data_IF_333116430441
#
_entry.id   IF_333116430441
#
_cell.length_a   1.000
_cell.length_b   1.000
_cell.length_c   1.000
_cell.angle_alpha   90.00
_cell.angle_beta   90.00
_cell.angle_gamma   90.00
#
_symmetry.space_group_name_H-M   'P 1'
#
loop_
_entity.id
_entity.type
_entity.pdbx_description
1 polymer ?
#
# COMPACT_ATOMS: atom_id res chain seq x y z
N UNK A 1 36.32 82.33 4.39
CA UNK A 1 36.34 81.73 2.88
C UNK A 1 36.55 80.37 3.24
N UNK A 2 35.62 79.93 3.23
CA UNK A 2 35.26 78.67 2.31
C UNK A 2 35.74 77.22 2.12
N UNK A 3 35.15 76.55 2.63
CA UNK A 3 35.53 74.79 1.67
C UNK A 3 34.96 74.05 3.09
N UNK A 4 33.49 72.77 2.71
CA UNK A 4 33.63 71.76 2.25
C UNK A 4 34.18 71.04 2.89
N UNK A 5 33.03 70.20 3.58
CA UNK A 5 32.05 69.31 3.28
C UNK A 5 33.14 67.43 3.28
N UNK A 6 32.39 66.95 4.05
CA UNK A 6 31.61 65.41 4.31
C UNK A 6 31.17 64.55 5.21
N UNK A 7 29.67 64.79 5.37
CA UNK A 7 29.10 63.37 6.04
C UNK A 7 29.22 62.43 5.13
N UNK A 8 29.71 61.49 5.64
CA UNK A 8 28.99 60.10 5.30
C UNK A 8 28.25 59.66 5.92
N UNK A 9 27.15 59.34 5.14
CA UNK A 9 26.24 58.43 5.75
C UNK A 9 26.16 57.29 5.02
N UNK A 10 26.68 56.26 6.40
CA UNK A 10 27.04 55.15 6.14
C UNK A 10 25.18 54.24 6.56
N UNK A 11 24.61 54.37 5.39
CA UNK A 11 23.24 53.38 5.40
C UNK A 11 23.20 51.64 5.58
N UNK A 12 23.34 51.23 6.70
CA UNK A 12 23.26 50.02 7.22
C UNK A 12 21.77 49.85 6.14
N UNK A 13 21.64 48.95 5.16
CA UNK A 13 20.93 47.79 4.91
C UNK A 13 20.72 46.64 5.60
N UNK A 14 20.27 46.28 6.43
CA UNK A 14 19.86 45.21 7.22
C UNK A 14 18.66 44.47 6.17
N UNK A 15 19.44 43.33 5.84
CA UNK A 15 18.12 42.36 4.97
C UNK A 15 17.88 41.64 6.16
N UNK A 16 16.56 42.42 6.64
CA UNK A 16 15.14 41.24 7.28
C UNK A 16 15.16 40.17 5.96
N UNK A 17 15.52 38.70 6.48
CA UNK A 17 15.50 37.36 5.53
C UNK A 17 14.06 37.74 5.95
N UNK A 18 13.27 38.05 5.26
CA UNK A 18 11.79 37.16 5.63
C UNK A 18 11.39 35.84 5.23
N UNK A 19 12.56 35.35 6.17
CA UNK A 19 11.58 33.31 6.38
C UNK A 19 9.81 33.63 6.77
N UNK A 20 9.79 33.29 4.81
CA UNK A 20 8.10 32.73 4.92
C UNK A 20 7.87 31.66 5.76
N UNK A 21 6.98 31.65 6.15
CA UNK A 21 6.68 30.42 6.85
C UNK A 21 6.33 29.53 5.38
N UNK A 22 7.45 28.33 5.83
CA UNK A 22 7.65 27.33 4.41
C UNK A 22 5.61 26.96 4.73
N UNK A 23 5.15 26.70 3.50
CA UNK A 23 3.24 26.26 3.88
C UNK A 23 4.27 24.55 3.76
N UNK A 24 3.69 24.08 5.09
CA UNK A 24 4.03 22.65 5.29
C UNK A 24 3.31 21.82 4.22
N UNK A 25 4.41 21.62 3.26
CA UNK A 25 3.84 20.74 2.17
C UNK A 25 3.03 19.68 2.38
N UNK A 26 2.12 19.50 1.80
CA UNK A 26 1.04 18.50 2.26
C UNK A 26 1.46 17.03 1.84
N UNK A 27 1.75 16.19 2.78
CA UNK A 27 2.78 14.98 2.81
C UNK A 27 2.52 14.08 1.29
N UNK A 28 3.47 13.90 0.99
CA UNK A 28 3.31 12.99 -0.15
C UNK A 28 2.59 11.74 -0.19
N UNK A 29 1.89 11.37 -1.41
CA UNK A 29 1.29 10.30 -1.36
C UNK A 29 1.66 9.26 -2.20
N UNK A 30 1.69 7.42 -2.38
CA UNK A 30 1.54 6.85 -3.30
C UNK A 30 0.40 5.79 -3.70
N UNK A 31 0.06 5.95 -4.42
CA UNK A 31 -1.05 4.98 -5.04
C UNK A 31 -1.23 4.01 -6.22
N UNK A 32 -1.48 2.99 -5.34
CA UNK A 32 -1.47 1.87 -6.09
C UNK A 32 -2.29 1.32 -6.25
N UNK A 33 -2.99 1.19 -7.60
CA UNK A 33 -4.32 0.51 -8.56
C UNK A 33 -3.50 -1.15 -8.50
N UNK A 34 -3.95 -2.43 -8.08
CA UNK A 34 -3.92 -4.05 -8.53
C UNK A 34 -4.90 -4.18 -9.07
N UNK A 35 -4.36 -4.83 -10.47
CA UNK A 35 -5.63 -5.18 -11.62
C UNK A 35 -4.69 -6.54 -11.67
N UNK A 36 -5.67 -7.71 -11.36
CA UNK A 36 -5.82 -9.02 -11.25
C UNK A 36 -6.45 -9.64 -11.83
N UNK A 37 -6.45 -10.44 -13.03
CA UNK A 37 -6.72 -11.51 -13.67
C UNK A 37 -7.27 -12.66 -12.72
N UNK A 38 -8.68 -13.30 -12.92
CA UNK A 38 -9.20 -13.71 -11.97
C UNK A 38 -10.16 -15.17 -12.67
N UNK A 39 -9.75 -15.29 -13.90
CA UNK A 39 -10.26 -15.84 -14.70
C UNK A 39 -9.30 -17.68 -14.42
N UNK A 40 -9.69 -18.89 -14.94
CA UNK A 40 -9.87 -19.99 -14.33
C UNK A 40 -8.40 -20.18 -14.03
N UNK A 41 -7.31 -20.08 -14.82
CA UNK A 41 -5.80 -20.14 -14.31
C UNK A 41 -5.07 -19.53 -13.72
N UNK A 42 -5.21 -18.31 -12.80
CA UNK A 42 -5.21 -17.40 -11.54
C UNK A 42 -5.08 -17.67 -11.02
N UNK A 43 -5.80 -19.04 -9.84
CA UNK A 43 -5.71 -19.36 -8.86
C UNK A 43 -3.99 -19.01 -8.14
N UNK A 44 -3.44 -19.46 -8.87
CA UNK A 44 -1.17 -19.49 -8.14
C UNK A 44 -1.12 -17.61 -7.85
N UNK A 45 -2.01 -17.05 -8.85
CA UNK A 45 -1.44 -15.64 -8.86
C UNK A 45 -2.02 -14.40 -7.91
N UNK A 46 -3.77 -14.86 -7.86
CA UNK A 46 -4.19 -14.94 -6.72
C UNK A 46 -3.80 -14.89 -5.32
N UNK A 47 -3.21 -16.36 -5.30
CA UNK A 47 -2.83 -16.44 -4.22
C UNK A 47 -1.20 -16.18 -3.71
N UNK A 48 -0.18 -15.86 -4.70
CA UNK A 48 1.16 -15.12 -4.34
C UNK A 48 0.54 -13.62 -3.88
N UNK A 49 -0.13 -12.78 -4.42
CA UNK A 49 -0.63 -11.74 -4.43
C UNK A 49 -1.16 -11.71 -2.59
N UNK A 50 -2.30 -12.49 -2.21
CA UNK A 50 -2.68 -12.70 -0.93
C UNK A 50 -1.94 -12.89 -0.03
N UNK A 51 -0.54 -13.23 -0.26
CA UNK A 51 0.10 -13.78 0.70
C UNK A 51 1.46 -12.97 0.74
N UNK A 52 1.96 -12.28 -0.32
CA UNK A 52 2.72 -11.46 -0.09
C UNK A 52 2.47 -9.78 -0.51
N UNK A 53 1.24 -9.16 0.09
CA UNK A 53 0.64 -8.17 -0.48
C UNK A 53 1.49 -7.21 0.96
N UNK A 54 1.84 -7.59 2.57
CA UNK A 54 2.52 -7.39 3.20
C UNK A 54 4.11 -7.34 2.88
N UNK A 55 4.27 -8.29 2.33
CA UNK A 55 6.28 -7.40 2.02
C UNK A 55 6.06 -6.24 1.08
N UNK A 56 5.59 -6.19 0.24
CA UNK A 56 5.01 -4.87 -0.57
C UNK A 56 5.52 -3.84 0.32
N UNK A 57 4.14 -3.54 1.33
CA UNK A 57 3.76 -2.83 2.09
C UNK A 57 5.45 -2.56 2.97
N UNK A 58 5.71 -3.54 3.73
CA UNK A 58 7.07 -3.42 4.44
C UNK A 58 8.12 -2.59 4.06
N UNK A 59 8.27 -3.04 2.35
CA UNK A 59 8.87 -2.15 1.59
C UNK A 59 8.96 -0.80 1.34
N UNK A 60 7.52 -0.10 1.21
CA UNK A 60 7.47 0.76 1.05
C UNK A 60 7.32 1.73 2.42
N UNK A 61 7.23 1.09 3.76
CA UNK A 61 6.91 1.60 5.03
C UNK A 61 8.87 1.61 5.13
N UNK A 62 9.75 1.78 4.23
CA UNK A 62 11.24 2.23 4.12
C UNK A 62 11.28 3.58 3.57
N UNK A 63 10.37 3.77 2.58
CA UNK A 63 10.29 4.79 1.50
C UNK A 63 10.22 6.41 2.28
N UNK A 64 10.81 7.28 1.74
CA UNK A 64 10.54 8.99 2.60
C UNK A 64 10.27 9.69 1.25
N UNK A 65 9.79 10.84 1.28
CA UNK A 65 9.49 12.06 0.57
C UNK A 65 9.78 12.99 1.40
N UNK A 66 11.08 14.01 0.95
CA UNK A 66 11.23 14.89 1.68
C UNK A 66 11.32 14.78 3.07
N UNK A 67 11.86 13.79 3.80
CA UNK A 67 12.05 13.75 5.21
C UNK A 67 10.97 12.73 5.78
N UNK A 68 9.84 12.48 5.39
CA UNK A 68 8.58 11.85 5.48
C UNK A 68 8.05 10.55 4.80
N UNK A 69 7.25 9.86 5.63
CA UNK A 69 7.29 8.57 5.16
C UNK A 69 6.15 8.84 4.45
N UNK A 70 5.63 8.72 3.31
CA UNK A 70 4.42 9.23 2.28
C UNK A 70 2.98 8.46 3.38
N UNK A 71 1.80 9.17 2.52
CA UNK A 71 0.82 8.50 2.31
C UNK A 71 0.83 7.06 1.77
N UNK A 72 -0.31 6.02 1.95
CA UNK A 72 -0.11 5.11 0.76
C UNK A 72 -1.51 4.60 0.67
N UNK A 73 -2.02 4.60 -0.01
CA UNK A 73 -3.73 3.77 -0.34
C UNK A 73 -3.30 2.94 -1.97
N UNK A 74 -4.25 1.83 -1.77
CA UNK A 74 -4.26 0.72 -2.35
C UNK A 74 -5.49 0.79 -2.94
N UNK A 75 -5.76 0.61 -4.54
CA UNK A 75 -6.98 0.55 -4.73
C UNK A 75 -6.70 -1.52 -5.76
N UNK A 76 -8.24 -2.12 -6.06
CA UNK A 76 -8.28 -3.71 -6.08
C UNK A 76 -9.28 -3.49 -7.58
N UNK A 77 -9.21 -4.11 -8.03
CA UNK A 77 -9.61 -4.21 -9.26
C UNK A 77 -9.42 -5.95 -9.28
N UNK A 78 -10.07 -6.88 -10.02
CA UNK A 78 -10.46 -8.39 -10.70
C UNK A 78 -10.84 -8.15 -12.24
N UNK A 79 -10.59 -8.57 -12.73
CA UNK A 79 -11.52 -9.15 -13.94
C UNK A 79 -11.18 -10.39 -14.77
N UNK A 80 -11.42 -10.69 -15.95
CA UNK A 80 -11.73 -11.89 -16.51
C UNK A 80 -12.65 -13.24 -16.23
N UNK A 81 -13.62 -12.89 -15.22
CA UNK A 81 -14.27 -13.57 -14.88
C UNK A 81 -15.37 -13.79 -15.24
N UNK A 82 -16.41 -14.76 -15.30
CA UNK A 82 -17.30 -15.14 -16.40
C UNK A 82 -18.95 -14.95 -15.05
N UNK A 83 -18.44 -15.08 -13.80
CA UNK A 83 -19.68 -13.96 -12.83
C UNK A 83 -19.51 -12.74 -13.19
N UNK A 84 -18.78 -12.39 -13.96
CA UNK A 84 -18.95 -10.56 -13.95
C UNK A 84 -20.04 -10.37 -15.16
N UNK A 85 -20.35 -8.99 -15.36
CA UNK A 85 -21.43 -8.90 -16.55
C UNK A 85 -20.30 -8.91 -17.79
N UNK A 86 -20.76 -9.50 -18.56
CA UNK A 86 -20.12 -8.57 -19.98
C UNK A 86 -19.72 -7.56 -20.88
N UNK A 87 -21.26 -7.05 -20.25
CA UNK A 87 -21.64 -5.48 -20.63
C UNK A 87 -20.57 -4.81 -19.43
N UNK A 88 -20.00 -4.91 -18.74
CA UNK A 88 -19.15 -4.43 -17.93
C UNK A 88 -17.63 -4.47 -18.43
N UNK A 89 -17.21 -5.07 -19.52
CA UNK A 89 -15.99 -5.98 -19.87
C UNK A 89 -15.78 -7.08 -18.55
N UNK A 90 -16.50 -7.40 -17.90
CA UNK A 90 -15.85 -8.76 -17.02
C UNK A 90 -14.62 -7.94 -16.21
N UNK A 91 -14.94 -6.55 -15.21
CA UNK A 91 -14.45 -5.89 -14.63
C UNK A 91 -15.22 -5.51 -13.45
N UNK A 92 -14.74 -5.42 -11.95
CA UNK A 92 -15.34 -5.17 -10.75
C UNK A 92 -13.95 -4.69 -9.87
N UNK A 93 -14.18 -2.70 -10.12
CA UNK A 93 -14.19 -2.67 -8.64
C UNK A 93 -13.79 -3.08 -7.28
N UNK A 94 -13.17 -4.09 -6.48
CA UNK A 94 -13.54 -4.46 -4.69
C UNK A 94 -13.14 -3.59 -4.33
N UNK A 95 -12.28 -2.35 -4.48
CA UNK A 95 -11.94 -1.04 -3.18
C UNK A 95 -11.76 -0.09 -4.29
N UNK A 96 -12.23 0.52 -4.51
CA UNK A 96 -11.00 2.30 -4.30
C UNK A 96 -10.11 2.27 -3.50
N UNK A 97 -9.28 3.41 -3.68
CA UNK A 97 -8.31 3.80 -3.38
C UNK A 97 -8.30 3.91 -1.58
N UNK A 98 -7.94 3.23 -0.72
CA UNK A 98 -8.14 2.78 0.49
C UNK A 98 -6.64 3.38 1.25
N UNK A 99 -6.30 3.88 2.82
CA UNK A 99 -5.39 3.76 3.20
C UNK A 99 -5.81 2.19 4.20
N UNK A 100 -6.52 1.37 4.09
CA UNK A 100 -6.93 0.63 5.37
C UNK A 100 -6.90 -0.77 4.77
N UNK A 101 -5.40 -1.50 4.91
CA UNK A 101 -4.74 -2.52 4.15
C UNK A 101 -5.62 -3.65 4.48
N UNK A 102 -5.97 -4.03 5.32
CA UNK A 102 -6.72 -5.23 5.82
C UNK A 102 -8.03 -5.46 5.03
N UNK A 103 -8.56 -4.02 4.86
CA UNK A 103 -9.44 -4.10 3.87
C UNK A 103 -9.68 -4.23 2.07
N UNK A 104 -8.09 -4.19 1.93
CA UNK A 104 -7.40 -4.52 0.45
C UNK A 104 -7.37 -6.00 0.92
N UNK A 105 -6.66 -6.71 1.58
CA UNK A 105 -6.60 -8.01 1.89
C UNK A 105 -7.75 -8.89 1.97
N UNK A 106 -9.30 -8.69 3.03
CA UNK A 106 -10.23 -8.77 2.76
C UNK A 106 -10.56 -9.25 1.80
N UNK A 107 -10.52 -8.10 0.69
CA UNK A 107 -11.15 -8.35 -0.52
C UNK A 107 -9.98 -9.12 -1.40
N UNK A 108 -9.36 -9.12 -1.40
CA UNK A 108 -8.17 -10.20 -2.73
C UNK A 108 -8.46 -11.57 -1.72
N UNK A 109 -9.17 -11.63 -0.27
CA UNK A 109 -9.02 -13.12 -0.09
C UNK A 109 -10.52 -13.50 -0.68
N UNK A 110 -11.61 -12.34 -1.03
CA UNK A 110 -12.94 -12.77 -1.75
C UNK A 110 -12.73 -12.82 -3.03
N UNK A 111 -11.52 -12.94 -3.71
CA UNK A 111 -11.48 -12.98 -5.07
C UNK A 111 -11.67 -14.75 -5.19
N UNK A 112 -12.26 -15.09 -6.30
CA UNK A 112 -12.58 -17.08 -6.73
C UNK A 112 -12.18 -16.61 -8.14
N UNK A 113 -11.55 -17.37 -8.55
CA UNK A 113 -10.91 -17.58 -10.00
C UNK A 113 -12.96 -18.50 -10.71
N UNK A 114 -12.78 -18.12 -12.16
CA UNK A 114 -14.07 -18.55 -12.99
C UNK A 114 -13.53 -18.14 -14.20
N UNK A 115 -13.82 -19.12 -15.64
CA UNK A 115 -13.60 -18.55 -16.58
C UNK A 115 -14.12 -18.01 -16.98
N UNK A 116 -12.98 -16.72 -18.17
CA UNK A 116 -13.63 -15.98 -18.90
C UNK A 116 -12.97 -15.11 -20.24
N UNK A 117 -13.41 -13.44 -19.81
CA UNK A 117 -12.22 -13.20 -21.01
C UNK A 117 -12.45 -11.73 -20.80
N UNK A 118 -10.27 -11.94 -20.89
CA UNK A 118 -9.49 -11.06 -20.25
C UNK A 118 -9.24 -9.69 -20.64
N UNK A 119 -10.17 -8.83 -20.23
CA UNK A 119 -10.10 -7.23 -20.89
C UNK A 119 -9.25 -6.55 -20.00
N UNK A 120 -7.87 -6.50 -20.81
CA UNK A 120 -6.68 -5.87 -19.57
C UNK A 120 -6.99 -3.90 -20.35
N UNK A 121 -7.62 -4.03 -21.69
CA UNK A 121 -7.66 -2.34 -21.92
C UNK A 121 -8.62 -1.89 -21.33
N UNK A 122 -9.78 -2.93 -21.25
CA UNK A 122 -11.04 -2.00 -20.33
C UNK A 122 -10.81 -1.79 -18.96
N UNK A 123 -9.93 -3.13 -18.13
CA UNK A 123 -9.90 -2.68 -16.78
C UNK A 123 -8.79 -1.58 -16.27
N UNK A 124 -7.96 -1.40 -17.24
CA UNK A 124 -6.64 -0.74 -16.84
C UNK A 124 -7.62 1.20 -17.45
N UNK A 125 -8.94 1.28 -18.42
CA UNK A 125 -9.74 1.98 -18.76
C UNK A 125 -10.79 2.20 -17.30
N UNK A 126 -11.13 1.08 -17.11
CA UNK A 126 -12.13 1.68 -15.91
C UNK A 126 -11.25 2.11 -14.37
N UNK A 127 -9.85 1.84 -14.39
CA UNK A 127 -9.31 1.86 -13.30
C UNK A 127 -8.81 3.81 -13.67
N UNK A 128 -8.73 4.07 -14.72
CA UNK A 128 -8.38 5.34 -15.08
C UNK A 128 -9.75 6.70 -14.69
N UNK A 129 -10.73 5.85 -14.92
CA UNK A 129 -12.05 6.60 -14.73
C UNK A 129 -12.92 6.78 -13.45
N UNK A 130 -12.55 5.32 -13.22
CA UNK A 130 -13.20 5.41 -11.91
C UNK A 130 -12.46 5.67 -10.55
N UNK A 131 -11.29 5.18 -10.26
CA UNK A 131 -10.62 5.86 -9.41
C UNK A 131 -10.05 7.64 -8.56
N UNK A 132 -10.06 7.90 -7.81
CA UNK A 132 -9.76 8.85 -7.41
C UNK A 132 -8.39 9.23 -7.62
N UNK A 133 -7.80 9.07 -8.28
CA UNK A 133 -6.17 9.44 -8.48
C UNK A 133 -5.74 11.04 -8.17
N UNK A 134 -4.92 11.26 -7.31
CA UNK A 134 -4.48 12.46 -7.14
C UNK A 134 -3.85 13.06 -7.94
N UNK A 135 -4.21 14.71 -8.22
CA UNK A 135 -3.61 15.37 -8.93
C UNK A 135 -2.37 15.97 -8.67
N UNK A 136 -1.93 15.94 -7.83
CA UNK A 136 -0.55 16.67 -7.17
C UNK A 136 0.95 16.06 -7.51
N UNK A 137 1.44 16.79 -8.61
CA UNK A 137 2.36 15.96 -9.41
C UNK A 137 3.50 15.72 -8.38
N UNK A 138 3.90 16.02 -7.14
CA UNK A 138 4.57 15.12 -6.37
C UNK A 138 4.48 14.14 -5.67
N UNK A 139 3.07 13.50 -5.94
CA UNK A 139 2.61 11.88 -5.75
C UNK A 139 3.08 10.98 -6.86
N UNK A 140 2.87 9.89 -6.39
CA UNK A 140 3.44 8.58 -7.37
C UNK A 140 1.98 7.50 -7.36
N UNK A 141 2.09 7.47 -8.68
CA UNK A 141 0.69 6.89 -9.34
C UNK A 141 1.09 5.61 -10.26
N UNK A 142 0.39 4.46 -9.54
CA UNK A 142 1.17 3.52 -10.42
C UNK A 142 -0.18 1.95 -10.51
N UNK A 143 -0.15 1.10 -11.91
CA UNK A 143 -1.12 0.51 -11.95
C UNK A 143 0.13 -0.86 -11.92
N UNK A 144 -0.33 -1.59 -11.24
CA UNK A 144 0.16 -3.08 -11.39
C UNK A 144 -1.17 -3.89 -12.16
N UNK A 145 -1.09 -4.45 -13.27
CA UNK A 145 -1.51 -5.35 -14.40
C UNK A 145 -1.17 -6.72 -14.08
N UNK A 146 -1.55 -7.79 -13.98
CA UNK A 146 -1.37 -9.16 -14.11
C UNK A 146 -2.29 -9.77 -14.86
N UNK A 147 -1.88 -11.35 -15.29
CA UNK A 147 -2.75 -11.80 -16.32
C UNK A 147 -1.84 -12.91 -17.46
N UNK A 148 -2.75 -13.82 -18.29
CA UNK A 148 -1.50 -14.76 -18.92
C UNK A 148 -2.50 -14.66 -20.54
N UNK A 149 -3.31 -13.74 -21.04
CA UNK A 149 -4.14 -13.63 -22.19
C UNK A 149 -3.58 -12.45 -22.96
N UNK A 150 -4.38 -12.48 -24.43
CA UNK A 150 -3.74 -11.52 -25.05
C UNK A 150 -3.99 -10.10 -24.81
N UNK A 151 -3.15 -9.04 -24.27
CA UNK A 151 -3.38 -7.83 -24.11
C UNK A 151 -4.36 -7.25 -25.16
N UNK A 152 -4.33 -6.95 -26.42
CA UNK A 152 -5.33 -6.61 -26.56
C UNK A 152 -6.71 -7.21 -27.01
N UNK A 153 -7.34 -8.15 -25.87
CA UNK A 153 -8.23 -8.78 -26.38
C UNK A 153 -9.37 -7.78 -25.83
N UNK A 154 -10.94 -8.13 -26.36
CA UNK A 154 -12.08 -7.24 -25.93
C UNK A 154 -12.01 -5.96 -26.76
N UNK A 155 -13.35 -4.89 -26.70
CA UNK A 155 -13.60 -4.14 -27.76
C UNK A 155 -12.93 -3.28 -27.36
N UNK A 156 -12.11 -2.53 -26.27
CA UNK A 156 -11.78 -1.90 -26.12
C UNK A 156 -10.40 -1.99 -26.69
N UNK A 157 -9.96 -0.68 -27.23
CA UNK A 157 -8.42 -0.46 -27.68
C UNK A 157 -7.24 -0.16 -26.83
N UNK A 158 -6.68 -1.07 -26.42
CA UNK A 158 -5.40 -1.06 -24.85
C UNK A 158 -4.77 0.29 -24.95
N UNK A 159 -4.62 0.85 -26.25
CA UNK A 159 -2.89 1.58 -26.38
C UNK A 159 -3.93 3.20 -25.98
N UNK A 160 -5.26 3.10 -26.15
CA UNK A 160 -6.23 4.77 -25.62
C UNK A 160 -5.94 4.25 -24.07
N UNK A 161 -6.60 3.13 -23.35
CA UNK A 161 -6.72 3.12 -22.11
C UNK A 161 -5.03 3.30 -21.47
N UNK A 162 -3.97 2.63 -21.83
CA UNK A 162 -2.73 3.29 -21.53
C UNK A 162 -2.43 4.60 -21.50
N UNK A 163 -3.18 5.29 -22.73
CA UNK A 163 -2.39 6.50 -23.16
C UNK A 163 -3.52 7.51 -22.05
N UNK A 164 -5.01 6.95 -21.41
CA UNK A 164 -5.53 7.79 -20.45
C UNK A 164 -3.98 7.57 -19.22
N UNK A 165 -4.30 6.68 -18.72
CA UNK A 165 -2.72 6.47 -17.97
C UNK A 165 -1.66 7.34 -17.61
N UNK A 166 -1.30 7.51 -19.17
CA UNK A 166 0.29 8.48 -19.30
C UNK A 166 0.01 9.65 -19.42
N UNK A 167 -1.27 10.58 -19.95
CA UNK A 167 -1.93 11.67 -19.61
C UNK A 167 -2.22 11.66 -18.10
N UNK A 168 -2.33 10.71 -17.00
CA UNK A 168 -2.72 11.16 -15.52
C UNK A 168 -1.37 11.46 -14.51
N UNK A 169 -0.17 10.94 -15.80
CA UNK A 169 1.26 10.71 -14.93
C UNK A 169 1.08 9.31 -13.76
N UNK A 170 0.53 8.44 -14.33
CA UNK A 170 0.24 7.18 -14.17
C UNK A 170 1.23 6.18 -14.94
N UNK A 171 1.94 5.38 -14.22
CA UNK A 171 3.00 4.25 -14.26
C UNK A 171 1.91 3.18 -14.77
N UNK A 172 2.03 1.94 -15.74
CA UNK A 172 1.28 1.08 -16.00
C UNK A 172 2.55 0.02 -16.23
N UNK A 173 2.31 -0.81 -14.90
CA UNK A 173 3.41 -2.26 -14.83
C UNK A 173 2.73 -3.30 -15.36
N UNK A 174 3.18 -4.15 -16.26
CA UNK A 174 2.72 -5.15 -16.63
C UNK A 174 3.54 -6.82 -16.26
N UNK A 175 2.62 -7.60 -15.52
CA UNK A 175 3.04 -8.72 -15.04
C UNK A 175 2.43 -9.64 -15.66
N UNK A 176 2.98 -10.70 -16.95
CA UNK A 176 2.75 -11.20 -17.87
C UNK A 176 2.90 -12.76 -17.02
N UNK A 177 2.11 -13.75 -17.26
CA UNK A 177 1.74 -14.96 -16.17
C UNK A 177 1.63 -16.36 -16.91
N UNK A 178 1.83 -15.99 -18.55
CA UNK A 178 2.24 -16.85 -19.41
C UNK A 178 3.52 -17.37 -19.88
N UNK A 179 3.57 -18.31 -20.53
CA UNK A 179 5.17 -18.77 -20.95
C UNK A 179 5.71 -17.82 -21.34
N UNK A 180 7.22 -17.79 -20.79
CA UNK A 180 8.35 -16.38 -21.31
C UNK A 180 8.75 -16.42 -23.15
N UNK A 181 8.21 -17.89 -23.73
CA UNK A 181 8.57 -17.71 -25.16
C UNK A 181 6.94 -17.20 -25.78
N UNK A 182 5.62 -17.29 -25.34
CA UNK A 182 4.38 -16.53 -25.83
C UNK A 182 4.64 -15.41 -26.78
N UNK A 183 4.12 -15.13 -27.58
CA UNK A 183 4.09 -14.39 -28.96
C UNK A 183 3.76 -13.17 -28.07
N UNK A 184 2.08 -13.56 -27.19
CA UNK A 184 1.32 -12.40 -26.70
C UNK A 184 2.27 -11.92 -25.61
N UNK A 185 3.09 -12.02 -24.96
CA UNK A 185 3.80 -11.25 -23.93
C UNK A 185 4.32 -10.20 -24.61
N UNK A 186 5.00 -10.13 -26.08
CA UNK A 186 5.14 -8.73 -26.84
C UNK A 186 4.07 -7.61 -26.35
N UNK A 187 2.57 -7.88 -26.07
CA UNK A 187 1.94 -6.90 -26.01
C UNK A 187 1.69 -6.13 -24.87
N UNK A 188 2.01 -6.93 -23.84
CA UNK A 188 2.78 -7.01 -22.65
C UNK A 188 3.19 -5.65 -21.93
N UNK A 189 4.39 -6.09 -23.02
CA UNK A 189 5.51 -5.60 -23.24
C UNK A 189 5.45 -4.24 -23.85
N UNK A 190 5.02 -4.38 -24.44
CA UNK A 190 4.46 -2.62 -25.54
C UNK A 190 3.29 -2.28 -24.29
N UNK A 191 2.47 -2.68 -23.55
CA UNK A 191 1.79 -2.20 -22.78
C UNK A 191 2.69 -0.99 -21.92
N UNK A 192 3.22 -2.08 -21.23
CA UNK A 192 4.33 -1.57 -19.97
C UNK A 192 4.98 -0.37 -20.87
N UNK A 193 5.65 -0.28 -21.85
CA UNK A 193 6.91 0.40 -22.39
C UNK A 193 5.98 2.03 -22.96
N UNK A 194 4.82 1.72 -23.34
CA UNK A 194 4.04 3.23 -23.89
C UNK A 194 3.57 3.67 -22.46
N UNK A 195 3.26 2.97 -21.35
CA UNK A 195 3.07 3.87 -20.00
C UNK A 195 4.57 4.11 -19.20
N UNK A 196 5.63 3.82 -19.89
CA UNK A 196 6.75 4.01 -19.58
C UNK A 196 7.32 3.70 -17.73
N UNK A 197 6.42 2.11 -17.91
CA UNK A 197 6.62 1.37 -16.79
C UNK A 197 7.42 0.22 -16.62
N UNK A 198 7.42 -0.83 -15.84
CA UNK A 198 8.32 -2.19 -15.94
C UNK A 198 7.33 -3.42 -16.94
N UNK A 199 7.72 -4.29 -17.19
CA UNK A 199 7.05 -5.62 -17.30
C UNK A 199 8.26 -6.79 -16.93
N UNK A 200 6.80 -7.70 -16.39
CA UNK A 200 7.53 -8.87 -15.83
C UNK A 200 7.06 -9.91 -16.37
N UNK A 201 7.78 -11.35 -16.41
CA UNK A 201 7.10 -12.32 -16.57
C UNK A 201 7.58 -13.57 -15.37
N UNK A 202 6.22 -13.68 -14.53
CA UNK A 202 6.79 -15.09 -13.58
C UNK A 202 5.38 -15.74 -13.69
N UNK A 203 6.37 -17.03 -13.17
CA UNK A 203 5.14 -18.44 -12.95
C UNK A 203 4.68 -18.53 -11.91
N UNK A 204 3.09 -18.26 -12.30
CA UNK A 204 2.17 -18.00 -11.04
C UNK A 204 2.78 -19.07 -10.15
N UNK A 205 2.34 -20.30 -10.44
CA UNK A 205 2.16 -21.92 -10.17
C UNK A 205 3.60 -21.80 -9.51
N UNK A 206 4.58 -20.11 -8.81
CA UNK A 206 5.98 -20.76 -8.71
C UNK A 206 6.03 -21.24 -7.18
N UNK A 207 5.99 -22.03 -6.12
CA UNK A 207 5.95 -22.38 -4.97
C UNK A 207 6.82 -21.51 -4.22
N UNK A 208 6.52 -20.25 -3.19
CA UNK A 208 6.71 -19.47 -2.47
C UNK A 208 7.53 -20.09 -1.58
N UNK A 209 9.02 -20.22 -1.71
CA UNK A 209 9.79 -20.76 -0.44
C UNK A 209 9.55 -19.33 0.95
N UNK A 210 9.53 -19.95 1.94
CA UNK A 210 9.42 -18.84 3.21
C UNK A 210 10.38 -19.17 4.08
N UNK A 211 11.44 -18.59 4.09
CA UNK A 211 12.90 -18.73 4.95
C UNK A 211 11.82 -18.83 6.35
N UNK A 212 12.02 -19.86 7.30
CA UNK A 212 11.31 -19.62 9.10
C UNK A 212 12.76 -18.69 9.29
N UNK A 213 12.57 -18.23 10.03
CA UNK A 213 13.51 -17.17 10.41
C UNK A 213 13.10 -17.19 12.50
N UNK A 214 14.08 -17.07 13.29
CA UNK A 214 14.00 -17.56 14.66
C UNK A 214 13.30 -16.73 15.43
N UNK A 215 13.12 -15.77 14.94
CA UNK A 215 12.55 -14.64 15.27
C UNK A 215 10.98 -14.55 15.34
N UNK A 216 10.50 -15.68 14.06
CA UNK A 216 9.22 -15.69 13.81
C UNK A 216 8.24 -15.64 14.65
N UNK A 217 8.32 -16.99 16.13
CA UNK A 217 7.25 -16.92 17.37
C UNK A 217 6.91 -15.54 18.09
N UNK A 218 8.81 -14.95 18.11
CA UNK A 218 8.49 -13.51 18.99
C UNK A 218 7.55 -12.48 18.67
N UNK A 219 8.09 -12.18 16.85
CA UNK A 219 7.19 -11.36 16.35
C UNK A 219 5.45 -12.33 16.51
N UNK A 220 5.40 -12.91 16.65
CA UNK A 220 3.39 -13.66 16.72
C UNK A 220 3.39 -13.51 18.44
N UNK A 221 4.47 -13.53 18.83
CA UNK A 221 3.53 -13.39 20.40
C UNK A 221 3.51 -11.79 20.39
N UNK A 222 4.13 -10.86 20.26
CA UNK A 222 4.32 -9.49 20.01
C UNK A 222 2.47 -9.07 19.58
N UNK A 223 2.63 -9.41 18.34
CA UNK A 223 0.93 -8.92 17.51
C UNK A 223 -0.21 -9.60 18.05
N UNK A 224 0.08 -10.58 18.73
CA UNK A 224 -1.16 -10.98 19.71
C UNK A 224 -1.59 -10.01 21.02
N UNK A 225 -0.42 -9.19 21.42
CA UNK A 225 -0.58 -8.50 22.11
C UNK A 225 -1.01 -7.03 21.56
N UNK A 226 -0.49 -6.89 20.36
CA UNK A 226 -0.74 -5.21 19.64
C UNK A 226 -2.03 -5.99 19.35
N UNK A 227 -2.63 -6.31 19.13
CA UNK A 227 -4.42 -6.82 18.82
C UNK A 227 -4.91 -6.59 20.06
N UNK A 228 -4.32 -6.34 21.30
CA UNK A 228 -5.64 -6.10 22.37
C UNK A 228 -5.13 -4.73 22.74
N UNK A 229 -4.36 -3.72 22.14
CA UNK A 229 -4.58 -2.10 21.81
C UNK A 229 -5.27 -1.75 20.76
N UNK A 230 -5.85 -1.96 20.25
CA UNK A 230 -7.08 -1.62 19.40
C UNK A 230 -8.54 -1.35 20.03
N UNK A 231 -9.21 -0.44 20.31
CA UNK A 231 -9.94 0.50 20.59
C UNK A 231 -10.78 0.42 19.43
N UNK A 232 -12.15 -0.34 18.94
CA UNK A 232 -12.78 -0.67 18.43
C UNK A 232 -13.98 0.26 18.88
N UNK A 233 -14.55 1.68 17.60
CA UNK A 233 -15.59 2.23 17.91
C UNK A 233 -16.52 2.21 16.97
N UNK A 234 -17.99 2.73 17.47
CA UNK A 234 -19.05 2.71 16.69
C UNK A 234 -19.14 0.94 15.88
N UNK A 235 -20.31 1.04 15.00
CA UNK A 235 -20.45 -0.13 14.29
C UNK A 235 -19.36 -0.60 13.60
N UNK A 236 -18.58 0.19 12.74
CA UNK A 236 -17.49 0.12 12.04
C UNK A 236 -16.25 -0.57 12.89
N UNK A 237 -15.78 -0.03 14.52
CA UNK A 237 -15.43 -1.03 15.22
C UNK A 237 -15.24 -2.27 15.31
N UNK A 238 -16.79 -2.82 15.67
CA UNK A 238 -16.66 -4.59 15.20
C UNK A 238 -16.48 -4.92 14.58
N UNK A 239 -16.71 -4.56 12.65
CA UNK A 239 -16.19 -5.04 11.55
C UNK A 239 -14.70 -4.91 11.37
N UNK A 240 -14.14 -3.96 11.56
CA UNK A 240 -12.65 -3.58 11.43
C UNK A 240 -12.25 -4.69 12.41
N UNK A 241 -12.68 -4.38 13.54
CA UNK A 241 -11.73 -5.90 14.59
C UNK A 241 -11.63 -7.06 13.94
N UNK A 242 -12.66 -7.17 13.68
CA UNK A 242 -13.27 -8.73 13.10
C UNK A 242 -12.52 -9.13 11.89
N UNK A 243 -12.17 -8.27 10.88
CA UNK A 243 -11.56 -8.07 9.80
C UNK A 243 -10.09 -8.42 10.35
N UNK A 244 -8.93 -7.60 10.82
CA UNK A 244 -8.12 -7.80 11.79
C UNK A 244 -7.78 -9.39 11.94
N UNK A 245 -8.76 -9.65 12.73
CA UNK A 245 -8.75 -10.49 13.14
C UNK A 245 -8.54 -12.36 12.15
N UNK A 246 -9.33 -11.88 11.04
CA UNK A 246 -9.31 -12.84 9.77
C UNK A 246 -8.26 -12.59 8.94
N UNK A 247 -7.57 -11.28 8.83
CA UNK A 247 -6.38 -10.94 8.16
C UNK A 247 -5.24 -12.04 8.95
N UNK A 248 -5.06 -11.41 10.50
CA UNK A 248 -4.00 -12.40 11.28
C UNK A 248 -4.49 -14.39 10.83
N UNK A 249 -5.25 -14.47 10.58
CA UNK A 249 -5.60 -16.08 10.55
C UNK A 249 -5.26 -16.33 9.14
N UNK A 250 -5.69 -15.17 8.40
CA UNK A 250 -5.05 -15.53 6.84
C UNK A 250 -3.56 -16.16 5.94
N UNK A 251 -2.68 -14.66 7.14
CA UNK A 251 -1.62 -14.51 6.83
C UNK A 251 -0.99 -15.77 6.99
N UNK A 252 -0.75 -16.82 7.56
CA UNK A 252 -0.89 -18.28 8.12
C UNK A 252 1.03 -18.14 8.28
N UNK A 253 1.79 -18.37 7.36
CA UNK A 253 2.68 -18.64 7.25
C UNK A 253 4.26 -17.22 6.79
N UNK A 254 3.34 -16.33 6.40
CA UNK A 254 3.60 -14.85 6.57
C UNK A 254 3.24 -14.03 7.85
N UNK A 255 2.37 -14.57 8.77
CA UNK A 255 2.18 -13.69 10.09
C UNK A 255 3.69 -13.11 10.51
N UNK A 256 4.50 -13.04 10.29
CA UNK A 256 6.10 -11.97 10.81
C UNK A 256 5.68 -11.02 9.90
N UNK A 257 5.63 -11.17 8.43
CA UNK A 257 5.46 -9.95 7.56
C UNK A 257 4.60 -9.72 7.84
N UNK A 258 2.68 -9.74 7.97
CA UNK A 258 1.96 -8.91 8.53
C UNK A 258 1.68 -8.42 9.52
N UNK A 259 2.81 -8.82 10.62
CA UNK A 259 3.24 -7.60 11.72
C UNK A 259 3.64 -6.85 12.06
N UNK A 260 5.36 -7.00 11.17
CA UNK A 260 5.86 -5.73 10.35
C UNK A 260 4.72 -5.19 10.18
N UNK A 261 4.08 -5.11 9.30
CA UNK A 261 3.50 -4.24 8.63
C UNK A 261 2.47 -3.45 9.63
N UNK A 262 2.13 -3.94 10.48
CA UNK A 262 0.39 -3.64 11.72
C UNK A 262 2.12 -2.72 12.44
N UNK A 263 3.18 -2.79 12.72
CA UNK A 263 4.04 -1.63 13.43
C UNK A 263 4.67 -0.87 12.97
N UNK A 264 4.62 -0.74 10.93
CA UNK A 264 4.37 0.01 10.18
C UNK A 264 3.46 1.81 10.59
N UNK A 265 4.08 2.64 9.63
CA UNK A 265 3.01 4.02 9.83
C UNK A 265 1.98 3.83 8.62
N UNK A 266 2.16 2.46 7.80
CA UNK A 266 0.77 2.40 6.64
C UNK A 266 -0.38 1.33 7.63
N UNK A 267 -0.27 1.14 8.37
CA UNK A 267 -1.17 0.25 9.20
C UNK A 267 -2.57 1.18 9.86
N UNK A 268 -3.00 1.98 9.20
CA UNK A 268 -3.80 2.80 9.56
C UNK A 268 -5.64 2.52 9.83
N UNK A 269 -6.22 2.30 10.78
CA UNK A 269 -7.35 1.98 11.17
C UNK A 269 -8.21 3.59 11.63
N UNK A 270 -8.19 4.67 11.54
CA UNK A 270 -9.02 5.57 11.48
C UNK A 270 -10.13 5.25 11.33
N UNK A 271 -10.64 4.56 10.49
CA UNK A 271 -12.23 3.82 10.15
C UNK A 271 -12.68 3.24 11.06
N UNK A 272 -11.96 2.61 11.90
CA UNK A 272 -12.59 2.11 12.95
C UNK A 272 -11.93 1.75 14.72
N UNK A 273 -10.47 1.95 14.79
CA UNK A 273 -9.48 2.59 16.05
C UNK A 273 -10.00 3.84 16.27
N UNK A 274 -10.40 3.94 17.28
CA UNK A 274 -10.52 5.36 18.20
C UNK A 274 -8.95 5.86 18.29
N UNK A 275 -8.29 4.61 18.86
CA UNK A 275 -6.69 5.70 18.66
C UNK A 275 -5.93 6.18 17.59
N UNK A 276 -5.99 5.45 16.28
CA UNK A 276 -5.68 6.00 15.15
C UNK A 276 -6.83 7.47 15.05
N UNK A 277 -7.98 7.22 14.90
CA UNK A 277 -9.06 7.94 14.60
C UNK A 277 -8.75 9.71 15.36
N UNK A 278 -8.65 9.63 17.09
CA UNK A 278 -8.02 10.65 17.41
C UNK A 278 -6.61 11.01 17.08
N UNK A 279 -5.40 10.29 16.35
CA UNK A 279 -4.14 11.17 16.13
C UNK A 279 -4.57 11.62 14.81
N UNK A 280 -5.48 11.42 14.18
CA UNK A 280 -5.80 11.76 12.37
C UNK A 280 -6.61 13.00 13.01
N UNK A 281 -6.99 13.66 14.09
CA UNK A 281 -8.49 14.29 14.39
C UNK A 281 -9.74 13.77 13.60
N UNK A 282 -9.97 13.00 13.27
CA UNK A 282 -11.37 12.36 12.69
C UNK A 282 -12.34 12.19 14.18
N UNK A 283 -12.12 12.10 14.98
CA UNK A 283 -12.84 12.37 16.08
C UNK A 283 -11.93 12.87 17.43
N UNK A 284 -13.66 13.68 18.17
CA UNK A 284 -13.17 13.64 19.54
C UNK A 284 -13.53 13.02 20.97
N UNK A 285 -12.70 12.49 21.37
CA UNK A 285 -12.94 11.91 22.48
C UNK A 285 -14.07 12.19 23.01
N UNK A 286 -14.49 13.54 23.88
CA UNK A 286 -15.74 14.25 24.35
C UNK A 286 -17.29 14.21 23.31
N UNK A 287 -16.71 14.17 22.05
CA UNK A 287 -18.39 14.00 21.09
C UNK A 287 -18.21 12.31 21.22
N UNK A 288 -17.78 11.21 21.48
CA UNK A 288 -18.24 9.85 20.94
C UNK A 288 -19.41 9.28 22.06
N UNK A 289 -20.25 9.29 21.60
CA UNK A 289 -21.83 8.48 22.14
C UNK A 289 -20.82 7.45 22.76
N UNK A 290 -21.37 7.28 24.01
CA UNK A 290 -20.92 6.10 25.62
C UNK A 290 -21.43 4.68 24.31
N UNK A 291 -22.51 4.67 23.94
CA UNK A 291 -22.60 3.76 23.45
C UNK A 291 -21.96 2.82 21.90
N UNK A 292 -21.52 4.05 21.43
CA UNK A 292 -20.18 3.95 19.80
C UNK A 292 -18.83 3.51 20.99
N UNK A 293 -18.52 3.27 22.49
CA UNK A 293 -17.69 2.68 22.71
C UNK A 293 -17.81 1.13 23.41
N UNK A 294 -16.12 0.27 23.44
CA UNK A 294 -16.28 -0.65 24.20
C UNK A 294 -16.72 -0.79 25.34
N UNK A 295 -17.24 -2.10 25.43
CA UNK A 295 -17.58 -1.76 26.92
C UNK A 295 -17.14 -1.72 28.18
N UNK A 296 -15.81 -1.60 28.36
CA UNK A 296 -14.71 -1.32 28.86
C UNK A 296 -14.54 -0.07 29.63
N UNK A 297 -15.12 1.15 28.58
CA UNK A 297 -15.23 2.31 28.28
C UNK A 297 -16.28 2.87 28.56
N UNK A 298 -17.35 1.97 28.42
CA UNK A 298 -18.81 2.65 28.82
C UNK A 298 -19.14 3.21 30.07
N UNK A 299 -19.85 4.26 30.43
CA UNK A 299 -20.00 4.94 31.84
C UNK A 299 -18.32 5.64 32.28
N UNK A 300 -17.80 5.37 31.82
CA UNK A 300 -16.55 5.90 32.37
C UNK A 300 -16.23 7.60 32.16
N UNK A 301 -15.87 8.30 32.91
CA UNK A 301 -15.76 10.07 33.00
C UNK A 301 -14.82 10.11 31.67
N UNK A 302 -14.98 11.51 31.48
CA UNK A 302 -13.99 11.85 30.11
C UNK A 302 -13.07 11.61 30.86
N UNK A 303 -12.18 12.27 31.81
CA UNK A 303 -10.75 12.01 32.45
C UNK A 303 -10.59 10.28 32.52
N UNK A 304 -11.15 9.52 33.13
CA UNK A 304 -10.92 8.24 32.65
C UNK A 304 -10.60 7.60 31.54
N UNK A 305 -12.12 8.24 30.65
CA UNK A 305 -11.43 7.68 29.18
C UNK A 305 -9.68 8.45 28.30
N UNK A 306 -9.53 9.69 28.99
CA UNK A 306 -8.52 9.81 28.48
C UNK A 306 -7.58 9.09 28.93
N UNK A 307 -7.68 8.66 30.49
CA UNK A 307 -6.05 7.82 30.90
C UNK A 307 -6.21 6.56 30.00
N UNK A 308 -7.66 6.06 29.60
CA UNK A 308 -7.33 4.37 29.31
C UNK A 308 -6.43 4.72 27.63
N UNK A 309 -7.19 5.57 27.03
CA UNK A 309 -6.35 5.58 25.64
C UNK A 309 -4.83 6.54 26.15
N UNK A 310 -4.85 6.85 26.47
CA UNK A 310 -3.27 7.28 26.66
C UNK A 310 -2.29 6.03 26.84
N UNK A 311 -3.16 5.52 28.00
CA UNK A 311 -2.66 4.14 28.67
C UNK A 311 -1.71 2.65 27.04
N UNK A 312 -3.40 2.66 26.65
CA UNK A 312 -3.00 1.99 25.10
C UNK A 312 -2.40 2.81 23.95
N UNK A 313 -2.21 3.63 24.00
CA UNK A 313 -1.35 4.58 22.75
C UNK A 313 0.07 4.25 23.53
N UNK A 314 0.47 4.14 25.12
CA UNK A 314 2.10 4.29 25.40
C UNK A 314 1.92 2.26 25.03
N UNK A 315 1.32 1.64 25.53
CA UNK A 315 1.22 0.11 25.61
C UNK A 315 1.60 0.05 23.95
N UNK A 316 0.55 0.36 23.04
CA UNK A 316 0.88 0.38 21.32
C UNK A 316 2.63 0.36 21.05
N UNK A 317 2.89 1.84 21.00
CA UNK A 317 4.25 2.53 20.40
C UNK A 317 5.11 1.70 20.85
N UNK A 318 5.21 1.41 22.69
CA UNK A 318 6.29 0.12 22.94
C UNK A 318 6.32 -1.58 22.17
N UNK A 319 5.29 -1.74 22.20
CA UNK A 319 4.98 -3.19 21.07
C UNK A 319 5.59 -3.08 19.77
N UNK A 320 4.56 -1.33 19.02
CA UNK A 320 5.28 -1.90 17.76
C UNK A 320 6.90 -1.50 17.80
N UNK A 321 7.59 -0.48 18.57
CA UNK A 321 9.23 -0.58 18.65
C UNK A 321 9.30 -1.87 18.96
N UNK A 322 9.34 -2.72 19.88
CA UNK A 322 9.88 -4.16 19.64
C UNK A 322 9.20 -4.92 18.53
N UNK A 323 8.34 -5.04 17.71
CA UNK A 323 7.87 -5.29 16.53
C UNK A 323 9.02 -5.12 14.98
N UNK A 324 9.46 -4.12 15.13
CA UNK A 324 10.11 -3.16 14.62
C UNK A 324 11.63 -3.88 14.60
N UNK A 325 11.74 -3.74 15.91
CA UNK A 325 13.49 -4.22 16.08
C UNK A 325 13.48 -6.08 15.63
N UNK A 326 12.48 -6.68 15.96
CA UNK A 326 12.97 -8.16 15.61
C UNK A 326 12.25 -8.32 14.55
N UNK A 327 11.59 -7.54 14.02
CA UNK A 327 11.57 -7.73 11.92
C UNK A 327 12.70 -7.28 11.27
N UNK A 328 13.21 -6.50 11.55
CA UNK A 328 14.76 -5.48 11.22
C UNK A 328 15.45 -7.15 11.24
N UNK A 329 15.77 -7.87 13.04
CA UNK A 329 16.76 -9.16 12.48
C UNK A 329 16.59 -9.94 12.00
N UNK A 330 14.97 -10.40 11.65
CA UNK A 330 14.38 -11.04 11.02
C UNK A 330 14.90 -10.85 9.86
N UNK A 331 14.89 -9.87 9.10
CA UNK A 331 14.74 -9.21 7.47
C UNK A 331 16.54 -9.75 7.31
N UNK A 332 17.43 -9.24 8.04
CA UNK A 332 18.74 -9.28 8.00
C UNK A 332 19.24 -11.19 7.78
N UNK A 333 18.46 -11.61 9.24
CA UNK A 333 18.41 -13.11 8.73
C UNK A 333 18.17 -14.25 7.67
N UNK A 334 16.95 -13.38 7.32
CA UNK A 334 16.23 -14.14 5.34
C UNK A 334 17.73 -13.36 4.50
N UNK A 335 17.70 -12.57 4.65
CA UNK A 335 18.46 -12.01 3.27
C UNK A 335 19.48 -12.88 3.51
N UNK A 336 20.74 -13.37 4.51
CA UNK A 336 21.46 -13.90 4.62
C UNK A 336 21.63 -15.35 4.18
N UNK A 337 20.28 -15.96 4.61
CA UNK A 337 19.87 -17.58 4.65
C UNK A 337 19.47 -17.68 2.64
N UNK A 338 18.50 -16.28 2.10
CA UNK A 338 18.57 -16.36 0.50
C UNK A 338 19.75 -16.23 -0.34
N UNK A 339 21.25 -15.45 0.33
CA UNK A 339 22.42 -15.60 -0.33
C UNK A 339 22.97 -16.90 -0.26
N UNK A 340 22.34 -17.79 0.49
CA UNK A 340 23.02 -18.72 0.59
C UNK A 340 22.51 -19.90 -0.21
N UNK A 341 20.87 -20.01 -0.33
CA UNK A 341 20.22 -20.66 -0.93
C UNK A 341 20.63 -20.52 -2.54
N UNK A 342 19.72 -22.03 -3.39
CA UNK A 342 19.90 -21.78 -4.83
C UNK A 342 18.59 -21.21 -5.13
N UNK A 343 17.79 -21.12 -4.49
CA UNK A 343 16.56 -20.03 -4.86
C UNK A 343 17.03 -19.12 -3.95
N UNK A 344 16.64 -17.68 -5.22
CA UNK A 344 17.02 -16.40 -4.58
C UNK A 344 15.38 -16.01 -4.39
N UNK A 345 14.60 -16.31 -4.70
CA UNK A 345 13.40 -15.78 -4.19
C UNK A 345 12.90 -15.20 -5.42
N UNK A 346 13.76 -14.80 -6.34
CA UNK A 346 13.31 -13.72 -8.02
C UNK A 346 11.60 -14.58 -8.53
N UNK A 347 11.33 -13.46 -9.04
CA UNK A 347 10.29 -13.94 -10.01
C UNK A 347 9.12 -14.38 -9.52
N UNK A 348 8.57 -13.82 -8.15
CA UNK A 348 7.62 -13.70 -7.74
C UNK A 348 6.68 -12.48 -7.32
N UNK A 349 5.52 -12.66 -7.48
CA UNK A 349 4.84 -11.32 -7.50
C UNK A 349 5.26 -10.06 -6.80
N UNK A 350 5.46 -10.09 -5.26
CA UNK A 350 6.25 -9.25 -4.39
C UNK A 350 7.63 -8.75 -4.89
N UNK A 351 8.55 -9.51 -5.48
CA UNK A 351 9.66 -9.36 -6.08
C UNK A 351 9.89 -8.79 -7.14
N UNK A 352 8.89 -9.18 -8.10
CA UNK A 352 8.63 -8.31 -9.59
C UNK A 352 8.22 -6.67 -9.08
N UNK A 353 7.12 -6.79 -7.87
CA UNK A 353 6.74 -5.33 -7.50
C UNK A 353 7.34 -4.59 -7.04
N UNK A 354 7.95 -5.18 -6.10
CA UNK A 354 9.09 -4.24 -5.08
C UNK A 354 10.37 -3.71 -6.04
N UNK A 355 10.95 -4.28 -6.63
CA UNK A 355 11.98 -4.11 -8.05
C UNK A 355 11.51 -3.08 -8.83
N UNK A 356 10.39 -2.86 -9.34
CA UNK A 356 9.63 -1.84 -9.75
C UNK A 356 9.75 -1.00 -8.75
N UNK A 357 8.99 -0.98 -8.27
CA UNK A 357 9.08 0.31 -6.79
C UNK A 357 10.03 1.08 -6.95
N UNK A 358 11.28 0.79 -6.45
CA UNK A 358 12.93 0.58 -6.19
C UNK A 358 13.12 1.56 -7.17
N UNK A 359 12.45 1.29 -8.42
CA UNK A 359 13.10 2.13 -9.19
C UNK A 359 12.64 3.54 -9.86
N UNK A 360 11.63 3.59 -9.89
CA UNK A 360 10.51 4.14 -10.03
C UNK A 360 10.32 5.42 -8.96
N UNK A 361 9.88 5.13 -7.70
CA UNK A 361 10.30 5.93 -6.77
C UNK A 361 11.07 6.68 -6.63
N UNK A 362 12.18 5.95 -6.44
CA UNK A 362 13.39 6.63 -6.84
C UNK A 362 13.50 7.76 -8.19
N UNK A 363 13.13 7.76 -9.48
CA UNK A 363 13.27 8.48 -10.21
C UNK A 363 11.71 9.55 -10.07
N UNK A 364 11.22 9.42 -8.83
CA UNK A 364 10.24 10.36 -8.47
C UNK A 364 11.00 11.03 -6.99
N UNK A 365 12.16 10.92 -7.47
CA UNK A 365 12.64 11.51 -6.18
C UNK A 365 12.01 11.11 -4.26
N UNK A 366 11.80 10.09 -4.88
CA UNK A 366 11.42 9.26 -2.94
C UNK A 366 13.05 8.44 -2.97
N UNK A 367 13.09 8.54 -1.78
CA UNK A 367 14.15 7.78 -1.51
C UNK A 367 14.19 6.60 -0.07
N UNK A 368 14.97 5.53 -0.05
CA UNK A 368 14.75 4.28 0.98
C UNK A 368 15.91 4.85 1.92
N UNK A 369 15.20 4.68 3.22
CA UNK A 369 15.75 4.91 4.86
C UNK A 369 16.82 3.44 4.71
#
# INVERSE_FOLDING_TARGET
MQKLARKLFTTALTLIILCSPTAAFAKAKIQIAILLDSSNSMDGLIDQTRNQLWQIVNFLSKVTKDGEVPDLEVALYHYGNDTLPSSEGFVRLLTGFTPELDLVSEKLFSIKTNGGQEYAGWVIRSAMQELNWSKNPADFRVIFIAGNEPFDQGPIVWTQSVNLAVKGDTLVNTIYCGSAESQERQLWVSGATLAKGSNFNINQNQVIVVIKSPYDDEISNWNSKLNETYIPYGRQGRIGQQRQAAEDSNARTFAASRSSSKASEYYDNASWDLLDALEKGIVKLEEISDDSLPEIMRGMTLTEKRTYVAGKKTERERIKKTIRELSQKRTEYVERQRKASTDKGENTVDSVIIQSLRQQLAAKGFKLQ
#
